data_IF_699738247680
#
_entry.id   IF_699738247680
#
_cell.length_a   1.000
_cell.length_b   1.000
_cell.length_c   1.000
_cell.angle_alpha   90.00
_cell.angle_beta   90.00
_cell.angle_gamma   90.00
#
_symmetry.space_group_name_H-M   'P 1'
#
loop_
_entity.id
_entity.type
_entity.pdbx_description
1 polymer ?
#
# COMPACT_ATOMS: atom_id res chain seq x y z
N UNK A 1 -17.74 -6.26 -14.69
CA UNK A 1 -18.31 -5.11 -13.91
C UNK A 1 -18.83 -5.87 -12.79
N UNK A 2 -18.70 -5.91 -11.72
CA UNK A 2 -19.15 -5.96 -10.31
C UNK A 2 -19.64 -4.59 -9.26
N UNK A 3 -21.18 -4.87 -9.03
CA UNK A 3 -21.68 -4.05 -8.45
C UNK A 3 -22.90 -3.88 -7.73
N UNK A 4 -22.67 -3.13 -6.23
CA UNK A 4 -23.44 -3.78 -5.45
C UNK A 4 -25.23 -2.94 -5.13
N UNK A 5 -25.75 -3.47 -5.83
CA UNK A 5 -27.30 -2.71 -5.38
C UNK A 5 -28.30 -1.82 -4.87
N UNK A 6 -27.11 -2.06 -3.82
CA UNK A 6 -27.65 -1.43 -2.19
C UNK A 6 -26.56 -0.78 -1.58
N UNK A 7 -25.64 -0.09 -2.16
CA UNK A 7 -24.27 0.12 -1.41
C UNK A 7 -24.04 1.07 -0.62
N UNK A 8 -25.29 1.71 0.38
CA UNK A 8 -25.47 2.29 1.06
C UNK A 8 -25.14 1.53 1.99
N UNK A 9 -25.65 -0.02 2.38
CA UNK A 9 -25.57 -0.87 3.59
C UNK A 9 -23.88 -1.81 3.26
N UNK A 10 -23.37 -2.12 4.03
CA UNK A 10 -22.23 -2.95 4.40
C UNK A 10 -22.73 -4.23 3.85
N UNK A 11 -21.79 -5.54 3.23
CA UNK A 11 -22.14 -6.22 3.12
C UNK A 11 -21.24 -7.36 3.40
N UNK A 12 -20.89 -8.63 4.00
CA UNK A 12 -20.24 -9.40 3.99
C UNK A 12 -19.91 -10.08 3.07
N UNK A 13 -20.49 -10.47 1.76
CA UNK A 13 -20.02 -11.01 0.79
C UNK A 13 -18.33 -10.96 0.07
N UNK A 14 -17.36 -11.37 -0.26
CA UNK A 14 -16.31 -11.31 -0.54
C UNK A 14 -16.17 -11.15 -2.07
N UNK A 15 -15.34 -11.00 -3.13
CA UNK A 15 -14.85 -11.28 -4.10
C UNK A 15 -13.74 -11.62 -4.09
N UNK A 16 -13.03 -12.90 -5.12
CA UNK A 16 -11.86 -13.55 -4.94
C UNK A 16 -11.43 -13.34 -7.04
N UNK A 17 -10.68 -12.95 -7.17
CA UNK A 17 -10.65 -12.63 -8.69
C UNK A 17 -9.22 -13.61 -8.91
N UNK A 18 -9.00 -14.69 -9.63
CA UNK A 18 -8.14 -15.48 -9.84
C UNK A 18 -7.61 -15.07 -11.35
N UNK A 19 -6.53 -15.05 -11.94
CA UNK A 19 -5.72 -15.35 -13.10
C UNK A 19 -5.02 -16.64 -13.06
N UNK A 20 -4.94 -17.41 -14.34
CA UNK A 20 -3.93 -18.49 -14.79
C UNK A 20 -2.50 -17.72 -14.88
N UNK A 21 -1.96 -18.94 -14.92
CA UNK A 21 -0.44 -18.57 -15.66
C UNK A 21 -0.48 -17.97 -17.26
N UNK A 22 0.32 -16.98 -17.54
CA UNK A 22 -0.13 -16.05 -18.79
C UNK A 22 -1.75 -15.90 -19.55
N UNK A 23 -2.37 -15.69 -18.21
CA UNK A 23 -3.69 -15.00 -18.80
C UNK A 23 -3.74 -13.41 -17.64
N UNK A 24 -4.60 -12.77 -17.92
CA UNK A 24 -5.34 -11.26 -17.56
C UNK A 24 -6.74 -11.64 -17.01
N UNK A 25 -7.17 -11.55 -16.09
CA UNK A 25 -8.64 -10.91 -15.56
C UNK A 25 -8.57 -9.44 -15.52
N UNK A 26 -9.39 -8.72 -15.77
CA UNK A 26 -9.68 -7.77 -16.24
C UNK A 26 -11.52 -7.48 -15.18
N UNK A 27 -11.81 -6.82 -14.28
CA UNK A 27 -12.84 -6.75 -13.55
C UNK A 27 -12.83 -5.29 -12.86
N UNK A 28 -13.98 -4.68 -13.03
CA UNK A 28 -14.44 -3.52 -13.00
C UNK A 28 -15.46 -3.77 -11.82
N UNK A 29 -14.81 -3.01 -10.70
CA UNK A 29 -15.66 -2.92 -9.19
C UNK A 29 -16.33 -1.79 -9.03
N UNK A 30 -17.52 -1.23 -9.14
CA UNK A 30 -18.46 -0.10 -9.25
C UNK A 30 -19.71 -0.37 -7.64
N UNK A 31 -19.27 0.96 -6.79
CA UNK A 31 -19.89 1.03 -5.66
C UNK A 31 -19.65 -0.25 -4.43
N UNK A 32 -19.18 -0.95 -4.85
CA UNK A 32 -18.95 -2.06 -3.56
C UNK A 32 -18.78 -1.70 -2.45
N UNK A 33 -19.70 -2.33 -1.29
CA UNK A 33 -19.70 -1.65 0.21
C UNK A 33 -19.16 -2.92 0.77
N UNK A 34 -18.01 -3.30 1.31
CA UNK A 34 -18.01 -4.57 1.63
C UNK A 34 -17.53 -4.24 2.94
N UNK A 35 -17.81 -4.97 4.35
CA UNK A 35 -17.54 -5.22 5.53
C UNK A 35 -17.45 -6.84 5.95
N UNK A 36 -16.51 -7.36 6.53
CA UNK A 36 -16.53 -8.79 6.14
C UNK A 36 -15.27 -9.35 7.07
N UNK A 37 -15.03 -10.99 7.30
CA UNK A 37 -14.34 -11.10 8.49
C UNK A 37 -13.08 -11.79 7.81
N UNK A 38 -13.26 -11.76 6.03
CA UNK A 38 -12.24 -12.42 5.47
C UNK A 38 -11.25 -11.31 4.80
N UNK A 39 -10.73 -11.87 3.63
CA UNK A 39 -10.66 -10.92 2.46
C UNK A 39 -11.91 -10.13 1.82
N UNK A 40 -12.09 -9.09 2.15
CA UNK A 40 -12.88 -8.17 1.35
C UNK A 40 -13.04 -8.64 -0.01
N UNK A 41 -11.83 -8.29 -0.51
CA UNK A 41 -11.02 -8.77 -2.11
C UNK A 41 -10.02 -9.19 -2.32
N UNK A 42 -10.12 -10.38 -2.60
CA UNK A 42 -8.66 -11.34 -3.26
C UNK A 42 -8.23 -11.27 -4.37
N UNK A 43 -6.89 -11.31 -4.90
CA UNK A 43 -6.40 -11.85 -5.85
C UNK A 43 -5.68 -12.90 -6.11
N UNK A 44 -5.31 -13.63 -7.12
CA UNK A 44 -4.39 -14.45 -6.99
C UNK A 44 -3.96 -15.42 -8.10
N UNK A 45 -3.60 -16.55 -8.05
CA UNK A 45 -2.59 -16.97 -9.07
C UNK A 45 -1.67 -16.29 -9.71
N UNK A 46 -1.24 -16.85 -10.92
CA UNK A 46 0.12 -16.75 -11.41
C UNK A 46 0.09 -15.66 -12.64
N UNK A 47 -1.26 -15.35 -13.12
CA UNK A 47 -1.71 -14.42 -14.29
C UNK A 47 -2.08 -12.92 -13.80
N UNK A 48 -2.06 -11.99 -14.68
CA UNK A 48 -2.26 -10.67 -13.91
C UNK A 48 -3.86 -10.65 -13.69
N UNK A 49 -3.59 -9.43 -12.42
CA UNK A 49 -5.29 -9.14 -12.45
C UNK A 49 -5.40 -7.20 -12.51
N UNK A 50 -6.20 -7.03 -13.50
CA UNK A 50 -6.44 -5.36 -13.32
C UNK A 50 -7.97 -5.28 -13.37
N UNK A 51 -7.86 -4.25 -12.23
CA UNK A 51 -9.05 -3.83 -11.58
C UNK A 51 -9.62 -2.21 -11.82
N UNK A 52 -10.39 -2.04 -12.38
CA UNK A 52 -10.83 -0.80 -12.45
C UNK A 52 -11.75 -0.61 -11.71
N UNK A 53 -11.94 0.91 -11.35
CA UNK A 53 -12.77 1.60 -10.16
C UNK A 53 -13.55 2.07 -11.18
N UNK A 54 -14.68 2.31 -10.41
CA UNK A 54 -15.49 2.99 -10.77
C UNK A 54 -16.87 3.38 -9.33
N UNK A 55 -17.51 4.46 -9.29
CA UNK A 55 -17.82 5.18 -8.05
C UNK A 55 -17.18 4.64 -6.94
N UNK A 56 -17.67 4.90 -5.79
CA UNK A 56 -16.98 4.35 -4.28
C UNK A 56 -17.04 3.02 -3.59
N UNK A 57 -15.78 2.66 -3.93
CA UNK A 57 -15.88 1.26 -3.48
C UNK A 57 -15.03 1.05 -1.93
N UNK A 58 -15.74 0.64 -0.89
CA UNK A 58 -15.55 0.94 0.27
C UNK A 58 -15.07 -1.00 0.57
N UNK A 59 -13.78 -1.45 0.65
CA UNK A 59 -13.26 -3.11 1.11
C UNK A 59 -12.45 -3.12 2.71
N UNK A 60 -13.44 -3.36 3.34
CA UNK A 60 -13.17 -3.41 4.78
C UNK A 60 -12.69 -5.14 5.41
N UNK A 61 -11.73 -5.61 5.90
CA UNK A 61 -11.41 -7.15 5.58
C UNK A 61 -10.90 -7.32 7.39
N UNK A 62 -11.56 -8.52 7.63
CA UNK A 62 -11.01 -9.13 8.79
C UNK A 62 -9.75 -9.36 9.34
N UNK A 63 -9.36 -10.13 10.59
CA UNK A 63 -7.91 -10.00 11.59
C UNK A 63 -7.16 -11.04 9.96
N UNK A 64 -6.26 -10.56 9.75
CA UNK A 64 -5.16 -11.29 9.24
C UNK A 64 -5.32 -10.69 7.49
N UNK A 65 -5.97 -10.40 7.40
CA UNK A 65 -6.35 -10.15 5.70
C UNK A 65 -6.51 -8.29 5.42
N UNK A 66 -5.44 -8.54 4.18
CA UNK A 66 -5.44 -6.76 3.70
C UNK A 66 -6.76 -6.52 3.31
N UNK A 67 -7.06 -5.47 3.22
CA UNK A 67 -8.33 -4.64 2.59
C UNK A 67 -8.70 -5.09 1.27
N UNK A 68 -7.83 -4.92 0.18
CA UNK A 68 -7.11 -5.56 -1.03
C UNK A 68 -6.54 -6.78 -1.15
N UNK A 69 -6.46 -7.81 -0.99
CA UNK A 69 -5.62 -9.26 -0.63
C UNK A 69 -5.01 -9.65 -1.83
N UNK A 70 -3.43 -9.52 -1.97
CA UNK A 70 -2.74 -9.43 -3.48
C UNK A 70 -2.14 -10.57 -2.55
N UNK A 71 -2.28 -12.11 -3.09
CA UNK A 71 -2.28 -13.56 -2.61
C UNK A 71 -1.37 -13.38 -4.45
N UNK A 72 -0.16 -14.44 -4.53
CA UNK A 72 0.54 -15.08 -4.90
C UNK A 72 1.57 -14.13 -6.21
N UNK A 73 1.83 -14.70 -7.31
CA UNK A 73 2.75 -13.92 -7.90
C UNK A 73 2.32 -13.02 -8.89
N UNK A 74 1.56 -13.56 -9.62
CA UNK A 74 0.50 -12.41 -10.55
C UNK A 74 0.78 -10.59 -9.91
N UNK A 75 0.58 -9.96 -11.41
CA UNK A 75 0.61 -8.55 -11.20
C UNK A 75 -0.65 -8.22 -10.84
N UNK A 76 -1.07 -7.03 -9.77
CA UNK A 76 -2.20 -6.04 -9.46
C UNK A 76 -2.26 -4.74 -10.36
N UNK A 77 -3.01 -4.86 -11.25
CA UNK A 77 -2.78 -3.40 -11.38
C UNK A 77 -4.46 -2.68 -11.53
N UNK A 78 -4.53 -1.33 -10.60
CA UNK A 78 -5.42 -0.46 -10.01
C UNK A 78 -5.56 0.72 -11.09
N UNK A 79 -6.53 0.98 -11.63
CA UNK A 79 -6.82 1.51 -12.85
C UNK A 79 -7.94 2.31 -12.77
N UNK A 80 -8.21 3.93 -12.88
CA UNK A 80 -9.64 4.49 -13.33
C UNK A 80 -9.20 5.24 -14.24
N UNK A 81 -10.07 4.50 -15.38
CA UNK A 81 -9.52 4.85 -16.95
C UNK A 81 -10.95 6.06 -17.53
N UNK A 82 -11.98 6.55 -16.16
CA UNK A 82 -13.30 7.01 -16.25
C UNK A 82 -13.15 8.30 -15.26
N UNK A 83 -11.95 8.52 -14.25
CA UNK A 83 -11.52 9.68 -13.65
C UNK A 83 -12.54 9.70 -12.30
N UNK A 84 -13.34 8.55 -11.91
CA UNK A 84 -14.42 8.85 -10.72
C UNK A 84 -14.01 7.93 -9.81
N UNK A 85 -13.57 7.04 -10.17
CA UNK A 85 -12.90 5.85 -9.02
C UNK A 85 -12.75 6.18 -7.58
N UNK A 86 -12.85 5.78 -6.64
CA UNK A 86 -12.64 6.36 -5.58
C UNK A 86 -12.37 4.23 -4.63
N UNK A 87 -11.45 4.27 -4.32
CA UNK A 87 -10.89 3.10 -3.42
C UNK A 87 -10.67 3.32 -2.14
N UNK A 88 -11.59 2.86 -1.16
CA UNK A 88 -11.21 2.86 0.31
C UNK A 88 -10.40 1.33 0.82
N UNK A 89 -9.56 1.00 1.02
CA UNK A 89 -9.30 -0.19 1.61
C UNK A 89 -9.02 0.10 3.16
N UNK A 90 -9.24 -1.02 3.67
CA UNK A 90 -8.87 -1.29 5.02
C UNK A 90 -8.51 -2.35 5.56
N UNK A 91 -7.21 -2.85 5.39
CA UNK A 91 -6.86 -4.25 6.67
C UNK A 91 -7.27 -4.22 7.77
N UNK A 92 -7.55 -5.74 8.05
CA UNK A 92 -7.79 -5.73 9.36
C UNK A 92 -6.51 -5.57 10.10
N UNK A 93 -6.42 -6.03 11.50
CA UNK A 93 -5.14 -6.73 11.59
C UNK A 93 -4.11 -7.38 11.70
N UNK A 94 -2.88 -6.96 11.43
CA UNK A 94 -2.09 -7.54 10.27
C UNK A 94 -2.01 -7.59 9.24
N UNK A 95 -3.09 -6.85 8.37
CA UNK A 95 -3.08 -7.08 6.74
C UNK A 95 -2.88 -5.64 6.58
N UNK A 96 -2.49 -5.42 5.53
CA UNK A 96 -2.23 -4.46 4.96
C UNK A 96 -3.65 -3.47 4.36
N UNK A 97 -3.76 -2.31 3.91
CA UNK A 97 -4.42 -1.83 2.94
C UNK A 97 -4.98 -2.54 1.91
N UNK A 98 -3.67 -2.50 1.02
CA UNK A 98 -3.57 -2.82 -0.45
C UNK A 98 -2.63 -3.99 -0.06
N UNK A 99 -2.59 -5.21 -0.29
CA UNK A 99 -0.96 -5.74 -0.33
C UNK A 99 -1.30 -7.06 0.71
N UNK A 100 -0.28 -7.41 1.29
CA UNK A 100 -0.35 -8.66 1.71
C UNK A 100 -1.13 -8.73 3.44
N UNK A 101 -1.53 -10.51 3.55
CA UNK A 101 -2.11 -10.68 4.39
C UNK A 101 -0.99 -11.10 5.81
N UNK A 102 -1.60 -11.31 6.75
CA UNK A 102 -0.19 -11.70 7.86
C UNK A 102 0.62 -12.37 7.45
N UNK A 103 2.06 -12.00 7.39
CA UNK A 103 3.03 -13.00 7.08
C UNK A 103 3.33 -12.81 5.33
N UNK A 104 2.31 -12.63 4.64
CA UNK A 104 2.22 -12.47 3.72
C UNK A 104 2.96 -10.80 2.89
N UNK A 105 3.75 -11.57 1.78
CA UNK A 105 4.23 -10.19 1.51
C UNK A 105 3.62 -9.13 0.30
N UNK A 106 3.97 -8.03 0.21
CA UNK A 106 2.46 -7.51 -0.76
C UNK A 106 3.62 -7.29 -1.33
N UNK A 107 3.47 -7.62 -3.17
CA UNK A 107 4.35 -7.36 -3.94
C UNK A 107 4.17 -7.65 -5.55
N UNK A 108 4.10 -6.86 -6.37
CA UNK A 108 4.00 -7.08 -8.10
C UNK A 108 2.76 -5.78 -7.56
N UNK A 109 2.84 -4.61 -7.34
CA UNK A 109 1.72 -3.99 -7.08
C UNK A 109 1.44 -2.32 -8.02
N UNK A 110 0.58 -2.46 -9.14
CA UNK A 110 0.71 -1.38 -9.60
C UNK A 110 -0.40 -0.33 -9.57
N UNK A 111 -0.47 1.00 -9.69
CA UNK A 111 -1.75 1.79 -9.41
C UNK A 111 -1.40 3.08 -10.35
N UNK A 112 -2.36 2.98 -11.68
CA UNK A 112 -2.06 4.15 -12.41
C UNK A 112 -3.08 4.80 -12.06
N UNK A 113 -4.21 5.13 -11.53
CA UNK A 113 -5.42 5.85 -11.73
C UNK A 113 -6.44 5.79 -9.86
N UNK A 114 -6.91 6.91 -10.06
CA UNK A 114 -8.51 6.30 -9.28
C UNK A 114 -8.15 7.43 -7.99
N UNK A 115 -8.73 7.87 -6.65
CA UNK A 115 -8.97 8.02 -5.62
C UNK A 115 -8.76 6.83 -4.60
N UNK A 116 -7.51 6.45 -4.17
CA UNK A 116 -7.14 5.02 -3.25
C UNK A 116 -6.62 5.72 -1.95
N UNK A 117 -7.45 5.53 -0.65
CA UNK A 117 -7.13 5.64 0.50
C UNK A 117 -7.06 4.31 1.06
N UNK A 118 -5.41 3.66 1.30
CA UNK A 118 -5.28 2.28 1.42
C UNK A 118 -4.71 2.71 3.13
N UNK A 119 -5.50 1.48 4.00
CA UNK A 119 -5.24 1.78 5.37
C UNK A 119 -5.11 0.35 5.96
N UNK A 120 -3.39 0.67 6.58
CA UNK A 120 -3.20 -1.01 6.72
C UNK A 120 -3.80 -0.98 8.68
N UNK A 121 -4.15 -2.35 8.82
CA UNK A 121 -4.39 -2.70 10.17
C UNK A 121 -3.50 -2.70 11.23
N UNK A 122 -3.68 -2.39 12.39
CA UNK A 122 -2.42 -2.86 13.36
C UNK A 122 -1.20 -3.79 12.76
N UNK A 123 0.01 -3.36 12.60
CA UNK A 123 1.13 -3.98 11.65
C UNK A 123 1.44 -3.78 10.57
N UNK A 124 0.31 -3.78 9.78
CA UNK A 124 0.26 -3.85 8.03
C UNK A 124 0.33 -2.43 7.70
N UNK A 125 1.31 -2.19 6.54
CA UNK A 125 1.38 -1.37 5.82
C UNK A 125 -0.15 -0.61 5.08
N UNK A 126 -0.25 0.25 4.84
CA UNK A 126 -1.03 0.99 4.05
C UNK A 126 -0.72 0.21 2.33
N UNK A 127 -0.21 0.30 1.69
CA UNK A 127 0.44 -0.56 0.54
C UNK A 127 1.33 -1.00 0.46
N UNK A 128 1.48 -2.40 0.38
CA UNK A 128 2.45 -3.05 0.19
C UNK A 128 2.44 -4.49 1.36
N UNK A 129 3.38 -4.83 2.71
CA UNK A 129 3.17 -6.01 3.27
C UNK A 129 2.08 -6.15 4.54
N UNK A 130 1.58 -7.37 4.82
CA UNK A 130 1.00 -7.44 6.12
C UNK A 130 2.06 -7.15 7.32
N UNK A 131 1.37 -7.87 8.61
CA UNK A 131 2.63 -8.23 9.48
C UNK A 131 4.00 -9.24 9.18
N UNK A 132 5.34 -8.61 9.46
CA UNK A 132 6.11 -9.44 9.10
C UNK A 132 5.89 -9.88 7.22
N UNK A 133 5.50 -9.07 6.74
CA UNK A 133 5.50 -9.33 5.05
C UNK A 133 6.26 -7.96 4.69
N UNK A 134 6.98 -8.11 3.43
CA UNK A 134 7.99 -7.53 3.00
C UNK A 134 7.00 -6.90 1.99
N UNK A 135 7.09 -5.46 1.38
CA UNK A 135 6.58 -4.53 0.47
C UNK A 135 8.00 -4.06 -0.73
N UNK A 136 7.17 -5.22 -1.80
CA UNK A 136 8.25 -5.05 -2.51
C UNK A 136 7.79 -4.84 -4.07
N UNK A 137 8.24 -4.60 -5.14
CA UNK A 137 7.61 -4.11 -6.75
C UNK A 137 6.30 -3.58 -6.64
N UNK A 138 6.58 -2.22 -5.83
CA UNK A 138 5.37 -1.37 -5.78
C UNK A 138 5.67 -0.33 -6.75
N UNK A 139 4.59 -0.12 -7.94
CA UNK A 139 4.63 1.30 -8.83
C UNK A 139 3.61 2.01 -8.76
N UNK A 140 3.85 3.10 -8.63
CA UNK A 140 2.60 4.20 -8.83
C UNK A 140 2.97 4.97 -10.11
N UNK A 141 1.95 5.18 -11.04
CA UNK A 141 2.36 6.50 -11.97
C UNK A 141 0.98 7.23 -12.15
N UNK A 142 -0.01 7.51 -11.46
CA UNK A 142 -0.75 8.40 -11.21
C UNK A 142 -2.44 8.23 -10.16
N UNK A 143 -2.92 8.85 -10.40
CA UNK A 143 -4.30 8.70 -9.04
C UNK A 143 -3.47 9.36 -7.73
N UNK A 144 -4.80 9.96 -7.87
CA UNK A 144 -4.33 10.36 -5.62
C UNK A 144 -4.51 9.09 -4.73
N UNK A 145 -3.16 9.09 -4.15
CA UNK A 145 -2.63 7.82 -3.48
C UNK A 145 -2.54 8.46 -2.06
N UNK A 146 -3.47 8.20 -0.62
CA UNK A 146 -3.16 8.33 0.51
C UNK A 146 -3.08 7.07 0.88
N UNK A 147 -1.80 6.61 1.87
CA UNK A 147 -1.23 5.53 2.58
C UNK A 147 -0.92 5.44 3.63
N UNK A 148 -1.43 4.98 4.52
CA UNK A 148 -1.42 5.01 5.91
C UNK A 148 -1.19 3.67 6.82
N UNK A 149 0.25 3.76 7.45
CA UNK A 149 0.78 2.56 7.88
C UNK A 149 0.02 2.32 9.35
N UNK A 150 -0.31 0.68 9.96
CA UNK A 150 -0.67 0.74 11.36
C UNK A 150 0.69 0.80 12.65
N UNK A 151 0.51 0.68 13.26
CA UNK A 151 2.17 0.45 13.57
C UNK A 151 2.65 -0.03 13.70
N UNK A 152 4.36 0.32 13.94
CA UNK A 152 5.10 -0.06 13.04
C UNK A 152 5.29 -0.51 11.89
N UNK A 153 4.01 -0.05 10.91
CA UNK A 153 4.70 -0.48 9.86
C UNK A 153 4.13 0.96 8.65
N UNK A 154 4.94 0.38 7.30
CA UNK A 154 4.90 1.91 6.73
C UNK A 154 4.10 2.28 5.83
N UNK A 155 3.97 3.69 5.55
CA UNK A 155 2.97 3.68 4.72
C UNK A 155 3.05 2.73 3.44
N UNK A 156 3.93 3.36 2.50
CA UNK A 156 3.97 2.35 1.20
C UNK A 156 5.23 1.49 1.25
N UNK A 157 5.14 0.49 1.34
CA UNK A 157 6.48 -0.92 1.45
C UNK A 157 5.97 -1.46 3.10
N UNK A 158 7.11 -2.22 3.65
CA UNK A 158 7.16 -3.14 4.36
C UNK A 158 6.08 -2.76 5.54
N UNK A 159 5.57 -4.13 5.85
CA UNK A 159 4.93 -4.13 7.43
C UNK A 159 5.78 -4.21 8.19
N UNK A 160 5.40 -4.53 9.70
CA UNK A 160 6.26 -4.11 11.05
C UNK A 160 7.07 -5.46 10.93
N UNK A 161 8.85 -5.13 11.18
CA UNK A 161 9.75 -5.78 10.97
C UNK A 161 10.24 -6.41 9.67
N UNK A 162 9.82 -5.89 8.77
CA UNK A 162 9.94 -6.00 7.23
C UNK A 162 9.77 -4.90 6.26
N UNK A 163 11.11 -5.32 5.54
CA UNK A 163 12.01 -4.37 4.38
C UNK A 163 10.48 -3.83 3.29
N UNK A 164 10.88 -2.34 2.80
CA UNK A 164 9.83 -1.76 1.62
C UNK A 164 10.97 -1.59 0.36
N UNK A 165 11.06 -2.57 -0.28
CA UNK A 165 11.80 -2.59 -1.40
C UNK A 165 11.10 -2.50 -2.85
N UNK A 166 12.27 -1.43 -3.95
CA UNK A 166 11.95 -1.98 -5.14
C UNK A 166 10.39 -0.65 -5.40
N UNK A 167 10.61 0.39 -4.36
CA UNK A 167 8.96 0.91 -4.57
C UNK A 167 9.69 1.96 -5.78
N UNK A 168 8.82 2.46 -7.08
CA UNK A 168 8.69 3.54 -7.91
C UNK A 168 7.75 4.25 -7.84
N UNK A 169 7.37 5.61 -7.87
CA UNK A 169 6.85 6.88 -8.45
C UNK A 169 7.02 7.55 -9.16
N UNK A 170 6.62 7.29 -10.20
CA UNK A 170 6.03 8.15 -11.07
C UNK A 170 5.39 9.28 -11.71
N UNK A 171 5.00 9.55 -10.85
CA UNK A 171 3.29 10.38 -11.28
C UNK A 171 2.17 10.29 -10.01
N UNK A 172 1.32 11.07 -10.39
CA UNK A 172 -0.01 10.97 -9.19
C UNK A 172 0.24 12.07 -8.40
N UNK A 173 -0.51 12.21 -7.16
CA UNK A 173 -0.57 12.95 -5.92
C UNK A 173 -0.24 11.70 -4.91
N UNK A 174 0.88 11.39 -4.19
CA UNK A 174 0.93 10.75 -3.28
C UNK A 174 1.49 11.17 -1.87
N UNK A 175 0.25 10.54 -0.79
CA UNK A 175 0.78 10.63 0.62
C UNK A 175 0.70 9.83 0.76
N UNK A 176 1.62 9.32 1.77
CA UNK A 176 2.46 8.12 2.55
C UNK A 176 2.60 8.42 3.99
N UNK A 177 2.02 8.14 4.93
CA UNK A 177 2.40 8.13 6.56
C UNK A 177 2.86 6.85 6.75
N UNK A 178 4.09 6.98 7.69
CA UNK A 178 4.27 5.46 8.38
C UNK A 178 3.36 5.21 9.81
N UNK A 179 3.08 4.24 10.42
CA UNK A 179 2.80 4.20 11.90
C UNK A 179 4.17 4.66 12.48
N UNK A 180 4.14 4.70 13.70
CA UNK A 180 5.14 4.68 14.80
C UNK A 180 6.67 3.67 14.31
N UNK A 181 7.68 4.18 14.58
CA UNK A 181 9.03 3.55 13.59
C UNK A 181 8.89 2.96 12.17
N UNK A 182 7.77 3.01 11.53
CA UNK A 182 7.63 2.81 10.30
C UNK A 182 8.06 3.90 9.67
N UNK A 183 8.74 3.30 8.09
CA UNK A 183 8.86 4.77 7.10
C UNK A 183 7.76 5.75 6.93
N UNK A 184 7.84 6.83 5.71
CA UNK A 184 6.48 6.88 4.98
C UNK A 184 6.74 6.00 3.78
N UNK A 185 7.80 6.32 3.22
CA UNK A 185 7.39 5.26 2.36
C UNK A 185 9.23 4.45 2.49
N UNK A 186 9.08 3.10 2.26
CA UNK A 186 9.86 2.43 2.49
C UNK A 186 9.64 1.05 3.84
N UNK A 187 11.01 0.72 4.79
CA UNK A 187 10.80 -0.21 5.33
C UNK A 187 9.62 0.05 6.79
N UNK A 188 9.13 -0.87 7.31
CA UNK A 188 8.62 -0.93 8.42
C UNK A 188 9.41 -0.69 9.50
N UNK A 189 9.23 -0.42 11.02
CA UNK A 189 10.12 -0.59 12.02
C UNK A 189 10.70 -1.73 11.96
N UNK A 190 12.11 -1.50 12.00
CA UNK A 190 13.19 -3.20 11.80
C UNK A 190 13.59 -3.39 10.59
N UNK A 191 12.95 -3.03 9.82
CA UNK A 191 13.00 -2.76 8.25
C UNK A 191 13.78 -1.99 7.60
N UNK A 192 14.24 -2.62 6.39
CA UNK A 192 15.13 -1.76 5.52
C UNK A 192 13.91 -0.96 4.55
N UNK A 193 14.84 0.22 4.03
CA UNK A 193 13.97 1.03 2.62
C UNK A 193 14.79 0.66 1.94
N UNK A 194 14.99 0.07 0.49
CA UNK A 194 15.90 0.03 -0.50
C UNK A 194 15.48 0.46 -1.80
N UNK A 195 16.24 1.12 -2.79
CA UNK A 195 15.82 0.99 -4.25
C UNK A 195 14.31 1.82 -4.38
N UNK A 196 14.52 2.80 -3.65
CA UNK A 196 13.40 3.59 -3.79
C UNK A 196 13.46 4.86 -4.92
N UNK A 197 12.68 4.94 -5.96
CA UNK A 197 12.80 5.60 -7.09
C UNK A 197 11.85 6.58 -6.95
N UNK A 198 11.32 7.71 -7.15
CA UNK A 198 10.72 8.63 -7.51
C UNK A 198 11.12 9.93 -8.64
N UNK A 199 10.48 9.89 -9.80
CA UNK A 199 10.99 10.78 -11.18
C UNK A 199 9.69 11.51 -11.38
N UNK A 200 8.67 11.13 -10.87
CA UNK A 200 7.35 12.38 -11.06
C UNK A 200 6.51 12.50 -10.12
N UNK A 201 5.53 13.01 -10.29
CA UNK A 201 4.55 13.46 -9.16
C UNK A 201 4.36 14.58 -8.18
N UNK A 202 3.66 14.68 -7.17
CA UNK A 202 3.22 15.30 -5.85
C UNK A 202 3.66 14.45 -4.85
N UNK A 203 4.89 14.18 -4.02
CA UNK A 203 4.65 12.92 -3.22
C UNK A 203 5.77 13.78 -1.63
N UNK A 204 4.29 13.71 -0.99
CA UNK A 204 4.67 14.10 0.85
C UNK A 204 4.83 12.48 1.65
N UNK A 205 5.67 12.40 2.47
CA UNK A 205 6.43 11.36 2.38
C UNK A 205 6.66 11.65 3.94
N UNK A 206 5.89 10.92 4.74
CA UNK A 206 6.12 11.17 6.33
C UNK A 206 6.10 10.39 7.27
N UNK A 207 7.48 9.94 8.08
CA UNK A 207 7.37 8.96 8.71
C UNK A 207 6.84 9.02 10.03
N UNK A 208 6.75 7.75 10.89
CA UNK A 208 6.26 7.74 12.24
C UNK A 208 7.33 7.57 13.19
N UNK A 209 7.06 8.47 14.29
CA UNK A 209 8.10 8.38 14.88
C UNK A 209 9.53 7.46 15.28
N UNK A 210 10.80 8.07 14.89
CA UNK A 210 11.90 7.35 14.47
C UNK A 210 11.92 6.71 13.24
N UNK A 211 10.73 6.67 12.39
CA UNK A 211 10.79 6.34 10.91
C UNK A 211 11.55 7.19 9.69
N UNK A 212 12.08 7.17 8.34
CA UNK A 212 12.51 7.81 7.90
C UNK A 212 11.18 8.65 7.17
N UNK A 213 11.16 9.76 6.55
CA UNK A 213 10.29 10.01 5.75
C UNK A 213 9.98 9.15 4.34
N UNK A 214 11.57 8.85 3.75
CA UNK A 214 11.64 7.53 2.27
C UNK A 214 12.83 7.45 2.86
N UNK A 215 12.47 5.84 3.12
CA UNK A 215 13.96 5.07 3.38
C UNK A 215 13.66 3.70 4.30
N UNK A 216 14.67 3.67 5.34
CA UNK A 216 14.40 3.11 6.52
C UNK A 216 13.62 3.20 7.63
N UNK A 217 12.95 1.94 8.53
CA UNK A 217 12.12 2.34 9.65
C UNK A 217 13.12 2.75 10.83
N UNK A 218 12.73 2.32 12.15
CA UNK A 218 13.88 2.64 13.38
C UNK A 218 15.05 1.78 13.23
N UNK A 219 16.36 2.25 12.99
CA UNK A 219 17.58 1.85 13.39
C UNK A 219 17.51 0.67 12.23
N UNK A 220 17.03 1.62 11.30
CA UNK A 220 17.89 0.63 9.78
C UNK A 220 17.48 1.86 8.74
N UNK A 221 18.53 0.92 7.42
CA UNK A 221 19.21 1.80 6.39
C UNK A 221 17.85 2.21 5.32
N UNK A 222 18.55 3.47 4.92
CA UNK A 222 17.89 3.68 3.22
C UNK A 222 18.30 3.83 2.54
N UNK A 223 18.39 2.88 1.82
CA UNK A 223 20.06 2.99 0.92
C UNK A 223 19.13 3.14 -0.84
N UNK A 224 20.28 3.51 -1.68
CA UNK A 224 20.15 3.91 -3.38
C UNK A 224 18.29 4.32 -3.50
N UNK A 225 18.34 5.19 -3.00
CA UNK A 225 16.96 6.67 -2.93
C UNK A 225 17.57 7.41 -4.00
N UNK A 226 16.63 7.66 -5.14
CA UNK A 226 16.73 8.38 -6.63
C UNK A 226 15.68 8.81 -6.46
N UNK A 227 15.88 10.47 -6.46
CA UNK A 227 15.10 11.44 -6.75
C UNK A 227 15.33 12.13 -7.81
N UNK A 228 14.46 12.03 -9.16
CA UNK A 228 15.27 12.90 -10.13
C UNK A 228 13.47 13.23 -11.24
N UNK A 229 13.94 13.88 -12.45
CA UNK A 229 13.07 14.01 -13.32
C UNK A 229 11.84 15.24 -12.29
N UNK A 230 10.86 15.49 -12.86
CA UNK A 230 10.15 16.63 -12.51
C UNK A 230 9.16 16.51 -11.01
N UNK A 231 9.62 15.24 -10.11
CA UNK A 231 9.74 15.25 -8.58
C UNK A 231 8.83 16.22 -7.87
N UNK A 232 7.96 16.56 -6.93
CA UNK A 232 7.77 17.29 -6.12
C UNK A 232 7.61 16.86 -4.71
N UNK A 233 8.42 17.14 -4.20
CA UNK A 233 8.49 16.87 -2.56
C UNK A 233 7.89 17.04 -1.60
N UNK A 234 7.48 16.59 -0.51
CA UNK A 234 7.55 17.08 0.67
C UNK A 234 7.58 15.84 1.40
N UNK A 235 8.56 16.23 2.01
CA UNK A 235 9.22 14.79 2.78
C UNK A 235 9.39 15.17 4.50
N UNK A 236 9.26 14.57 5.77
CA UNK A 236 9.66 14.55 6.60
C UNK A 236 9.89 12.86 7.89
N UNK A 237 11.44 13.43 8.72
CA UNK A 237 11.49 12.25 9.16
C UNK A 237 10.40 11.99 10.77
N UNK A 238 10.54 11.02 11.19
CA UNK A 238 9.81 11.01 12.17
C UNK A 238 10.14 11.71 13.39
N UNK A 239 9.72 12.02 14.36
CA UNK A 239 9.98 12.56 15.67
C UNK A 239 11.23 11.88 16.58
N UNK A 240 11.66 12.28 17.73
CA UNK A 240 12.55 11.56 18.49
C UNK A 240 11.97 11.04 19.41
N UNK A 241 12.38 9.91 19.96
CA UNK A 241 11.79 9.46 21.49
C UNK A 241 13.13 9.30 22.28
N UNK A 242 12.55 8.99 23.69
CA UNK A 242 13.52 8.74 24.87
C UNK A 242 15.00 8.44 24.47
N UNK A 243 14.97 7.25 23.87
CA UNK A 243 16.09 6.47 23.33
C UNK A 243 17.10 6.55 21.67
N UNK A 244 16.50 6.70 21.21
CA UNK A 244 16.53 6.91 19.38
C UNK A 244 16.21 8.38 19.32
N UNK A 245 16.77 8.80 18.07
CA UNK A 245 16.70 9.95 17.42
C UNK A 245 15.60 10.20 16.45
N UNK A 246 16.10 11.18 15.83
CA UNK A 246 14.80 11.51 14.40
C UNK A 246 14.95 10.47 13.64
N UNK A 247 14.05 10.40 12.89
CA UNK A 247 14.45 9.45 11.74
C UNK A 247 14.77 10.71 10.64
N UNK A 248 15.26 10.27 9.46
CA UNK A 248 16.25 11.45 8.19
C UNK A 248 14.60 11.60 7.43
N UNK A 249 14.59 12.84 7.18
CA UNK A 249 13.75 13.27 6.09
C UNK A 249 13.96 11.87 4.44
N UNK A 250 14.88 11.72 3.99
CA UNK A 250 15.22 10.74 2.91
C UNK A 250 16.71 9.84 3.93
N UNK A 251 16.54 8.31 4.10
CA UNK A 251 17.77 7.80 4.34
C UNK A 251 17.48 7.09 5.59
N UNK A 252 18.36 6.75 6.69
CA UNK A 252 17.82 6.17 7.88
C UNK A 252 16.08 6.25 8.53
N UNK A 253 16.10 5.27 9.36
CA UNK A 253 15.30 5.78 10.50
C UNK A 253 16.19 5.66 11.92
#
# INVERSE_FOLDING_TARGET
>A
MITQRNSSAETSNTITINASENATANVTISNVNIDTSGAAVSTGGKGNVNIELDGTNTLKSGRYHAGLEKSQDGKLTITDENANGKLIATGGDYGAGIGGDDQGNGKNITITGGEITATGGSHGAGIGGGYYGNGNDITITGGKVTATGGNGAAGIGGGNYKDGNDINIAGGKVTATGGDYGAGIGGGNQGNGKNITITGGEVTAAGGTNGAGIGGGLRKEGEKITVSGDATLKVQGGLTDEWDGAGAGIGNG
#
